data_IF_538714380290
#
_entry.id   IF_538714380290
#
_cell.length_a   1.000
_cell.length_b   1.000
_cell.length_c   1.000
_cell.angle_alpha   90.00
_cell.angle_beta   90.00
_cell.angle_gamma   90.00
#
_symmetry.space_group_name_H-M   'P 1'
#
loop_
_entity.id
_entity.type
_entity.pdbx_description
1 polymer ?
#
# COMPACT_ATOMS: atom_id res chain seq x y z
N UNK A 1 -11.70 -30.71 -19.19
CA UNK A 1 -11.03 -31.24 -18.27
C UNK A 1 -10.57 -29.74 -17.44
N UNK A 2 -10.62 -29.85 -16.38
CA UNK A 2 -10.16 -28.58 -15.69
C UNK A 2 -9.35 -28.23 -15.30
N UNK A 3 -8.43 -27.38 -15.79
CA UNK A 3 -7.06 -26.89 -15.34
C UNK A 3 -6.75 -25.96 -13.80
N UNK A 4 -6.51 -27.36 -12.98
CA UNK A 4 -6.65 -27.09 -11.50
C UNK A 4 -5.01 -26.14 -11.13
N UNK A 5 -4.11 -26.55 -12.35
CA UNK A 5 -2.80 -25.81 -12.68
C UNK A 5 -2.59 -24.28 -12.38
N UNK A 6 -3.49 -23.76 -13.21
CA UNK A 6 -3.34 -21.82 -13.52
C UNK A 6 -4.10 -21.52 -12.09
N UNK A 7 -5.19 -22.59 -11.91
CA UNK A 7 -5.75 -21.58 -10.12
C UNK A 7 -5.08 -21.72 -9.11
N UNK A 8 -4.01 -22.80 -8.82
CA UNK A 8 -3.21 -22.85 -7.63
C UNK A 8 -2.04 -21.52 -7.96
N UNK A 9 -1.58 -21.60 -9.27
CA UNK A 9 -0.85 -20.75 -9.21
C UNK A 9 -0.43 -19.10 -8.78
N UNK A 10 -1.76 -18.82 -9.02
CA UNK A 10 -2.22 -17.25 -8.85
C UNK A 10 -2.53 -17.24 -7.58
N UNK A 11 -3.02 -18.24 -6.70
CA UNK A 11 -3.41 -17.76 -5.33
C UNK A 11 -2.34 -18.26 -4.17
N UNK A 12 -1.69 -18.78 -4.98
CA UNK A 12 0.13 -19.47 -4.54
C UNK A 12 1.26 -18.19 -3.74
N UNK A 13 0.94 -17.96 -5.05
CA UNK A 13 1.56 -16.02 -5.35
C UNK A 13 1.54 -15.08 -4.48
N UNK A 14 -0.04 -14.98 -4.75
CA UNK A 14 -0.72 -14.01 -3.16
C UNK A 14 0.04 -14.71 -2.22
N UNK A 15 -0.39 -15.96 -1.71
CA UNK A 15 0.50 -16.27 -0.68
C UNK A 15 1.42 -16.17 -0.05
N UNK A 16 2.43 -16.15 -1.09
CA UNK A 16 3.59 -15.91 -0.60
C UNK A 16 4.07 -14.81 -0.63
N UNK A 17 3.56 -13.37 -0.94
CA UNK A 17 3.73 -12.14 -0.67
C UNK A 17 3.00 -12.46 0.83
N UNK A 18 2.20 -12.84 0.94
CA UNK A 18 1.41 -12.82 2.92
C UNK A 18 3.05 -13.15 3.78
N UNK A 19 3.18 -14.10 3.16
CA UNK A 19 3.92 -15.05 4.13
C UNK A 19 5.22 -14.85 4.41
N UNK A 20 6.14 -13.78 3.30
CA UNK A 20 7.37 -13.24 3.73
C UNK A 20 7.50 -12.23 4.45
N UNK A 21 6.38 -11.62 5.13
CA UNK A 21 6.17 -10.66 6.18
C UNK A 21 6.11 -11.54 7.37
N UNK A 22 6.61 -12.50 7.69
CA UNK A 22 6.53 -13.59 8.83
C UNK A 22 7.99 -14.08 8.91
N UNK A 23 8.77 -13.27 9.53
CA UNK A 23 10.29 -13.42 10.19
C UNK A 23 11.26 -12.47 10.08
N UNK A 24 11.15 -11.05 10.72
CA UNK A 24 11.81 -10.46 11.37
C UNK A 24 11.17 -9.66 12.44
N UNK A 25 12.14 -9.92 13.98
CA UNK A 25 11.61 -9.49 14.88
C UNK A 25 11.71 -7.34 15.09
N UNK A 26 10.72 -7.38 16.22
CA UNK A 26 11.19 -6.69 17.23
C UNK A 26 10.12 -6.10 18.25
N UNK A 27 10.00 -6.25 19.21
CA UNK A 27 9.06 -6.41 20.42
C UNK A 27 8.89 -4.65 20.35
N UNK A 28 8.50 -3.49 20.53
CA UNK A 28 8.36 -2.27 21.46
C UNK A 28 7.81 -2.59 22.69
N UNK A 29 9.10 -2.50 23.37
CA UNK A 29 8.60 -2.48 25.18
C UNK A 29 7.02 -1.02 25.48
N UNK A 30 6.44 -1.35 26.76
CA UNK A 30 5.10 -0.72 27.11
C UNK A 30 5.30 0.75 27.59
N UNK A 31 5.15 2.07 26.56
CA UNK A 31 5.45 3.57 27.34
C UNK A 31 4.34 3.70 28.04
N UNK A 32 4.35 3.94 29.09
CA UNK A 32 3.56 4.71 30.19
C UNK A 32 4.05 5.68 31.25
N UNK A 33 2.95 6.90 31.35
CA UNK A 33 2.92 8.53 31.18
C UNK A 33 3.33 9.26 32.19
N UNK A 34 3.73 10.37 32.06
CA UNK A 34 3.78 11.70 33.14
C UNK A 34 4.16 12.89 32.59
N UNK A 35 3.97 13.96 32.20
CA UNK A 35 2.95 14.54 33.33
C UNK A 35 2.81 16.09 32.68
N UNK A 36 1.36 16.95 33.02
CA UNK A 36 1.24 18.47 33.08
C UNK A 36 1.30 18.98 31.93
N UNK A 37 0.04 19.71 31.72
CA UNK A 37 -0.20 20.89 30.94
C UNK A 37 0.59 22.24 30.74
N UNK A 38 1.51 22.02 29.53
CA UNK A 38 1.56 23.50 28.82
C UNK A 38 0.83 23.73 27.79
N UNK A 39 1.24 24.95 26.82
CA UNK A 39 0.41 24.84 25.96
C UNK A 39 1.97 24.60 24.84
N UNK A 40 1.78 23.44 24.90
CA UNK A 40 3.14 22.97 23.74
C UNK A 40 3.08 23.14 22.63
N UNK A 41 3.74 23.71 22.03
CA UNK A 41 3.85 23.22 20.64
C UNK A 41 3.94 22.01 20.24
N UNK A 42 3.32 21.35 19.03
CA UNK A 42 3.55 20.58 18.39
C UNK A 42 4.69 19.82 17.83
N UNK A 43 5.70 18.91 18.37
CA UNK A 43 6.38 18.41 18.40
C UNK A 43 6.32 18.05 16.63
N UNK A 44 7.78 18.25 16.20
CA UNK A 44 7.77 17.57 14.77
C UNK A 44 7.15 16.19 14.36
N UNK A 45 7.38 15.63 15.05
CA UNK A 45 6.13 13.73 14.77
C UNK A 45 5.15 13.98 14.39
N UNK A 46 4.40 14.77 15.85
CA UNK A 46 3.31 15.12 15.92
C UNK A 46 2.87 16.10 14.34
N UNK A 47 3.48 17.05 14.03
CA UNK A 47 3.42 17.94 13.06
C UNK A 47 3.16 16.55 11.94
N UNK A 48 4.15 16.17 11.69
CA UNK A 48 4.39 15.07 10.89
C UNK A 48 2.76 14.34 10.59
N UNK A 49 2.58 14.19 11.43
CA UNK A 49 1.63 13.08 11.89
C UNK A 49 0.43 13.87 11.33
N UNK A 50 0.09 14.72 11.95
CA UNK A 50 -0.98 15.90 11.52
C UNK A 50 -1.20 15.94 9.98
N UNK A 51 -0.03 16.20 9.06
CA UNK A 51 -0.21 16.37 7.99
C UNK A 51 -0.55 15.18 7.59
N UNK A 52 -0.18 14.10 7.41
CA UNK A 52 -0.36 12.95 6.94
C UNK A 52 -1.94 12.53 7.34
N UNK A 53 -2.47 12.93 7.83
CA UNK A 53 -3.47 12.30 8.68
C UNK A 53 -4.91 13.50 7.60
N UNK A 54 -4.21 14.55 7.66
CA UNK A 54 -5.23 15.89 6.95
C UNK A 54 -5.20 15.29 5.86
N UNK A 55 -4.17 14.77 4.73
CA UNK A 55 -3.99 14.13 3.81
C UNK A 55 -5.44 13.11 3.12
N UNK A 56 -4.91 12.49 3.66
CA UNK A 56 -5.53 11.15 4.34
C UNK A 56 -4.76 9.74 3.94
N UNK A 57 -3.50 10.19 4.02
CA UNK A 57 -2.32 8.85 3.26
C UNK A 57 -2.89 7.42 4.21
N UNK A 58 -3.21 7.46 5.19
CA UNK A 58 -3.81 5.82 6.01
C UNK A 58 -4.59 5.28 5.11
N UNK A 59 -5.61 5.95 4.67
CA UNK A 59 -6.62 5.53 3.74
C UNK A 59 -6.26 5.37 2.09
N UNK A 60 -5.12 5.93 1.59
CA UNK A 60 -5.03 5.85 0.33
C UNK A 60 -4.03 5.09 0.12
N UNK A 61 -3.18 4.64 1.45
CA UNK A 61 -2.32 3.66 1.74
C UNK A 61 -2.63 2.13 1.47
N UNK A 62 -4.02 2.19 2.71
CA UNK A 62 -4.55 0.88 2.72
C UNK A 62 -5.59 0.76 0.96
N UNK A 63 -5.52 1.34 0.58
CA UNK A 63 -6.55 1.44 -0.77
C UNK A 63 -5.38 1.02 -1.82
N UNK A 64 -4.60 1.45 -2.04
CA UNK A 64 -3.06 1.19 -2.87
C UNK A 64 -2.76 -0.11 -2.33
N UNK A 65 -2.89 -0.98 -1.18
CA UNK A 65 -2.29 -1.96 -0.60
C UNK A 65 -3.26 -3.26 -1.55
N UNK A 66 -4.61 -2.84 -1.53
CA UNK A 66 -5.48 -3.42 -2.33
C UNK A 66 -5.33 -3.75 -3.57
N UNK A 67 -4.15 -3.16 -4.77
CA UNK A 67 -3.71 -3.91 -6.04
C UNK A 67 -3.75 -4.52 -5.67
N UNK A 68 -3.07 -5.37 -5.11
CA UNK A 68 -2.48 -6.70 -4.55
C UNK A 68 -3.57 -8.00 -4.96
N UNK A 69 -4.91 -7.47 -4.15
CA UNK A 69 -6.01 -8.55 -4.53
C UNK A 69 -6.41 -8.00 -5.65
N UNK A 70 -6.39 -6.75 -6.78
CA UNK A 70 -6.98 -6.32 -7.96
C UNK A 70 -6.04 -7.00 -9.18
N UNK A 71 -4.88 -7.78 -8.87
CA UNK A 71 -3.88 -8.41 -9.88
C UNK A 71 -4.33 -10.02 -9.62
N UNK A 72 -4.90 -10.31 -8.14
CA UNK A 72 -4.77 -11.64 -7.87
C UNK A 72 -6.17 -12.61 -8.67
N UNK A 73 -6.74 -11.67 -8.87
CA UNK A 73 -8.28 -11.94 -9.73
C UNK A 73 -8.33 -11.53 -11.26
N UNK A 74 -8.53 -12.37 -11.97
CA UNK A 74 -9.07 -12.49 -13.39
C UNK A 74 -10.44 -11.49 -13.33
N UNK A 75 -10.62 -10.53 -13.98
CA UNK A 75 -12.52 -10.04 -14.43
C UNK A 75 -13.77 -10.99 -14.13
N UNK A 76 -13.36 -11.85 -14.72
CA UNK A 76 -13.73 -13.35 -14.97
C UNK A 76 -14.70 -14.04 -14.01
N UNK A 77 -13.81 -13.91 -12.75
CA UNK A 77 -13.46 -14.81 -11.33
C UNK A 77 -13.83 -13.80 -10.30
N UNK A 78 -14.51 -12.67 -10.89
CA UNK A 78 -14.34 -11.20 -9.55
C UNK A 78 -15.44 -11.64 -8.51
N UNK A 79 -15.25 -12.10 -7.31
CA UNK A 79 -16.03 -12.64 -6.16
C UNK A 79 -16.02 -11.19 -5.33
N UNK A 80 -16.89 -10.44 -5.19
CA UNK A 80 -16.77 -9.05 -4.87
C UNK A 80 -16.88 -9.10 -3.03
N UNK A 81 -17.46 -9.86 -2.21
CA UNK A 81 -17.36 -10.65 -0.95
C UNK A 81 -15.87 -10.72 -0.68
N UNK A 82 -15.15 -11.80 -1.47
CA UNK A 82 -14.30 -12.25 -1.57
C UNK A 82 -13.07 -11.02 -1.20
N UNK A 83 -13.01 -10.30 -2.05
CA UNK A 83 -12.29 -9.33 -2.65
C UNK A 83 -12.10 -8.25 -1.37
N UNK A 84 -13.45 -7.93 -0.65
CA UNK A 84 -13.54 -7.24 0.02
C UNK A 84 -12.82 -7.82 1.38
N UNK A 85 -13.50 -8.79 1.77
CA UNK A 85 -12.95 -9.52 2.80
C UNK A 85 -11.06 -9.46 2.92
N UNK A 86 -10.58 -10.08 1.50
CA UNK A 86 -9.36 -10.05 1.32
C UNK A 86 -8.33 -8.64 1.71
N UNK A 87 -8.90 -7.39 1.12
CA UNK A 87 -8.79 -6.21 1.18
C UNK A 87 -8.47 -5.83 2.68
N UNK A 88 -9.74 -6.02 3.61
CA UNK A 88 -9.41 -5.83 5.05
C UNK A 88 -8.93 -6.91 5.86
N UNK A 89 -8.11 -7.83 4.97
CA UNK A 89 -6.78 -8.62 5.97
C UNK A 89 -5.87 -8.46 5.68
N UNK A 90 -5.98 -7.94 4.34
CA UNK A 90 -4.47 -6.73 4.34
C UNK A 90 -4.18 -5.42 4.68
N UNK A 91 -5.45 -4.78 4.95
CA UNK A 91 -5.29 -3.82 5.89
C UNK A 91 -4.69 -3.86 6.83
N UNK A 92 -5.57 -5.48 7.65
CA UNK A 92 -5.11 -5.62 8.95
C UNK A 92 -3.74 -6.47 9.30
N UNK A 93 -3.13 -6.75 8.31
CA UNK A 93 -2.01 -7.66 8.83
C UNK A 93 -1.07 -6.74 7.65
N UNK A 94 -0.99 -5.80 6.95
CA UNK A 94 0.12 -5.02 6.27
C UNK A 94 -0.35 -3.26 5.58
N UNK A 95 -1.42 -3.09 6.66
CA UNK A 95 -1.86 -1.87 6.34
C UNK A 95 -1.29 -0.44 6.67
N UNK A 96 -1.70 0.42 6.72
CA UNK A 96 -1.35 1.70 7.41
C UNK A 96 -0.78 1.68 8.79
N UNK A 97 -1.27 0.79 9.55
CA UNK A 97 -0.22 0.78 11.14
C UNK A 97 1.13 0.48 10.93
N UNK A 98 1.19 -0.30 10.09
CA UNK A 98 2.66 -0.61 10.07
C UNK A 98 3.67 -0.16 9.20
N UNK A 99 3.61 0.62 8.71
CA UNK A 99 3.80 1.84 7.69
C UNK A 99 3.95 3.23 8.48
N UNK A 100 3.26 3.64 9.35
CA UNK A 100 3.09 5.19 9.43
C UNK A 100 4.95 5.94 10.31
N UNK A 101 5.27 4.94 11.21
CA UNK A 101 6.37 5.44 11.49
C UNK A 101 7.45 5.48 10.60
N UNK A 102 7.62 4.95 9.36
CA UNK A 102 8.07 5.21 8.03
C UNK A 102 7.73 6.37 7.37
N UNK A 103 6.80 7.00 7.42
CA UNK A 103 5.97 8.08 6.35
C UNK A 103 6.63 9.62 7.62
N UNK A 104 6.19 9.10 8.92
CA UNK A 104 6.31 9.96 9.57
C UNK A 104 8.46 10.50 10.17
N UNK A 105 8.98 9.45 9.58
CA UNK A 105 10.57 9.64 10.00
C UNK A 105 10.56 10.32 8.56
N UNK A 106 10.48 9.98 7.52
CA UNK A 106 10.79 10.68 5.79
C UNK A 106 10.38 12.15 6.15
N UNK A 107 9.10 12.54 6.51
CA UNK A 107 8.66 13.88 6.60
C UNK A 107 9.56 14.72 7.43
N UNK A 108 9.73 13.79 9.08
CA UNK A 108 10.75 14.72 9.95
C UNK A 108 12.40 14.72 9.27
N UNK A 109 12.50 13.98 8.77
CA UNK A 109 14.44 14.10 7.48
C UNK A 109 14.35 15.01 6.67
N UNK A 110 12.58 15.48 6.13
CA UNK A 110 13.33 16.08 5.10
C UNK A 110 12.56 17.39 4.76
N UNK A 111 11.83 17.92 5.73
CA UNK A 111 11.09 19.02 6.68
C UNK A 111 11.37 19.62 7.63
N UNK A 112 11.53 20.80 7.37
CA UNK A 112 11.88 21.63 8.66
C UNK A 112 10.12 21.77 9.56
N UNK A 113 10.06 21.87 11.03
CA UNK A 113 8.85 22.32 11.80
C UNK A 113 8.17 23.35 10.79
N UNK A 114 8.83 24.37 10.46
CA UNK A 114 8.17 25.39 9.75
C UNK A 114 7.10 25.20 8.62
N UNK A 115 8.33 24.45 7.75
CA UNK A 115 7.48 23.53 6.95
C UNK A 115 6.25 22.90 6.75
N UNK A 116 6.38 22.27 7.95
CA UNK A 116 5.15 21.09 8.32
C UNK A 116 4.12 21.53 8.75
N UNK A 117 4.23 22.90 9.46
CA UNK A 117 2.92 24.01 9.94
C UNK A 117 2.65 24.45 8.59
N UNK A 118 3.53 25.15 7.34
CA UNK A 118 3.02 25.17 6.75
C UNK A 118 1.84 24.08 5.71
N UNK A 119 2.62 23.07 5.55
CA UNK A 119 1.84 21.94 4.50
C UNK A 119 0.84 21.38 5.38
N UNK A 120 0.77 21.91 6.58
CA UNK A 120 -0.37 21.79 7.41
C UNK A 120 -1.51 22.61 7.57
N UNK A 121 -0.96 23.47 7.06
CA UNK A 121 -1.97 24.63 6.87
C UNK A 121 -2.69 24.58 5.10
N UNK A 122 -1.96 24.71 4.59
CA UNK A 122 -2.03 24.02 3.24
C UNK A 122 -2.82 22.73 2.93
N UNK A 123 -2.56 21.57 3.41
CA UNK A 123 -3.69 20.33 3.81
C UNK A 123 -5.14 20.74 4.36
N UNK A 124 -5.21 21.72 4.87
CA UNK A 124 -6.29 22.31 5.54
C UNK A 124 -7.44 23.07 4.67
N UNK A 125 -6.86 24.13 3.60
CA UNK A 125 -7.53 24.31 2.78
C UNK A 125 -8.56 23.45 1.89
N UNK A 126 -9.86 23.67 2.03
CA UNK A 126 -10.65 22.92 1.43
C UNK A 126 -10.66 22.65 -0.19
N UNK A 127 -10.27 23.71 -1.17
CA UNK A 127 -9.63 23.02 -2.34
C UNK A 127 -7.97 21.96 -2.62
N UNK A 128 -7.54 22.08 -1.56
CA UNK A 128 -6.47 21.10 -1.74
C UNK A 128 -7.17 19.73 -0.88
N UNK A 129 -8.13 19.52 -0.31
CA UNK A 129 -8.89 18.43 0.59
C UNK A 129 -10.13 17.67 -0.63
N UNK A 130 -10.15 18.71 -1.82
CA UNK A 130 -11.13 18.61 -2.78
C UNK A 130 -10.30 17.66 -3.69
N UNK A 131 -8.96 18.18 -3.96
CA UNK A 131 -7.99 18.12 -4.88
C UNK A 131 -7.99 16.49 -4.80
N UNK A 132 -7.21 16.18 -3.23
CA UNK A 132 -6.99 14.88 -3.03
C UNK A 132 -8.36 13.40 -2.37
N UNK A 133 -9.47 14.52 -2.74
CA UNK A 133 -10.45 13.40 -2.51
C UNK A 133 -10.66 13.12 -4.12
N UNK A 134 -10.89 13.88 -5.31
CA UNK A 134 -11.19 13.52 -6.58
C UNK A 134 -9.91 12.40 -7.12
N UNK A 135 -8.45 12.54 -6.64
CA UNK A 135 -7.13 12.21 -6.92
C UNK A 135 -7.71 10.53 -6.11
N UNK A 136 -8.15 10.21 -5.24
CA UNK A 136 -8.46 9.02 -4.84
C UNK A 136 -9.65 8.30 -5.12
N UNK A 137 -10.86 9.12 -5.23
CA UNK A 137 -11.80 8.55 -6.17
C UNK A 137 -11.52 8.32 -7.44
N UNK A 138 -10.78 8.91 -8.09
CA UNK A 138 -10.37 9.11 -9.99
C UNK A 138 -9.70 7.60 -9.84
N UNK A 139 -8.79 7.46 -8.67
CA UNK A 139 -8.02 6.04 -8.59
C UNK A 139 -8.57 4.57 -8.53
N UNK A 140 -9.86 5.14 -7.59
CA UNK A 140 -11.03 3.78 -6.98
C UNK A 140 -11.90 3.71 -8.51
N UNK A 141 -12.31 4.75 -8.97
CA UNK A 141 -13.25 4.40 -10.28
C UNK A 141 -12.52 3.95 -11.39
N UNK A 142 -10.90 4.14 -11.72
CA UNK A 142 -10.15 3.42 -12.48
C UNK A 142 -9.81 2.13 -12.35
N UNK A 143 -10.32 1.10 -11.23
CA UNK A 143 -10.13 -0.38 -10.27
C UNK A 143 -10.91 -1.38 -11.53
N UNK A 144 -11.90 -1.33 -12.19
CA UNK A 144 -12.22 -2.02 -12.76
C UNK A 144 -11.53 -2.32 -14.52
N UNK A 145 -11.44 -0.95 -14.93
CA UNK A 145 -10.22 -0.91 -16.02
C UNK A 145 -8.75 -1.45 -16.14
N UNK A 146 -8.28 -0.91 -14.56
CA UNK A 146 -7.03 -1.26 -14.21
C UNK A 146 -6.90 -3.13 -13.94
N UNK A 147 -7.75 -3.67 -13.33
CA UNK A 147 -7.89 -5.31 -13.55
C UNK A 147 -7.39 -5.69 -14.70
N UNK A 148 -9.01 -5.38 -15.87
CA UNK A 148 -8.57 -5.79 -17.25
C UNK A 148 -7.67 -5.52 -17.80
N UNK A 149 -6.58 -4.77 -17.64
CA UNK A 149 -5.12 -4.62 -18.51
C UNK A 149 -4.53 -5.49 -17.48
N UNK A 150 -4.36 -5.43 -15.78
CA UNK A 150 -3.23 -6.19 -15.36
C UNK A 150 -3.25 -7.53 -15.72
N UNK A 151 -4.55 -8.17 -16.04
CA UNK A 151 -5.01 -9.49 -16.48
C UNK A 151 -4.10 -9.89 -17.94
N UNK A 152 -4.96 -8.69 -18.72
CA UNK A 152 -4.01 -8.87 -20.11
C UNK A 152 -2.99 -9.36 -19.85
N UNK A 153 -1.66 -8.21 -19.17
CA UNK A 153 -0.74 -8.00 -19.29
C UNK A 153 -0.18 -9.68 -18.10
N UNK A 154 -0.71 -10.05 -17.52
CA UNK A 154 -0.39 -11.49 -16.97
C UNK A 154 -0.52 -12.73 -18.12
N UNK A 155 -1.89 -12.59 -18.72
CA UNK A 155 -1.89 -13.22 -19.54
C UNK A 155 -0.85 -13.41 -20.50
N UNK A 156 -0.49 -12.35 -20.80
CA UNK A 156 0.56 -12.14 -22.55
C UNK A 156 1.86 -12.35 -22.19
N UNK A 157 2.32 -12.25 -20.70
CA UNK A 157 3.85 -12.54 -19.87
C UNK A 157 3.41 -14.08 -20.21
N UNK A 158 2.72 -14.70 -19.57
CA UNK A 158 2.63 -16.17 -19.54
C UNK A 158 2.31 -17.34 -21.12
N UNK A 159 1.57 -16.22 -21.78
CA UNK A 159 1.75 -16.90 -23.31
C UNK A 159 2.94 -16.20 -24.32
N UNK A 160 3.78 -15.77 -23.49
CA UNK A 160 5.12 -15.29 -24.09
C UNK A 160 4.81 -14.15 -25.08
N UNK A 161 3.71 -13.31 -24.90
CA UNK A 161 3.58 -12.14 -25.94
C UNK A 161 4.70 -11.53 -25.09
N UNK A 162 4.93 -11.36 -24.10
CA UNK A 162 5.59 -10.46 -23.51
C UNK A 162 7.31 -10.55 -23.43
N UNK A 163 8.09 -11.07 -23.85
CA UNK A 163 9.45 -12.04 -23.89
C UNK A 163 10.05 -11.41 -22.91
N UNK A 164 10.82 -11.94 -22.01
CA UNK A 164 11.47 -11.49 -20.48
C UNK A 164 12.90 -10.91 -21.47
N UNK A 165 13.28 -9.69 -21.53
CA UNK A 165 14.61 -9.72 -21.35
C UNK A 165 15.87 -10.66 -21.26
N UNK A 166 17.24 -10.71 -22.25
CA UNK A 166 17.52 -11.96 -21.86
C UNK A 166 18.48 -11.46 -20.73
N UNK A 167 18.99 -10.33 -20.17
CA UNK A 167 19.65 -10.00 -18.74
C UNK A 167 18.89 -10.18 -18.00
N UNK A 168 17.91 -10.59 -17.62
CA UNK A 168 16.50 -11.01 -16.59
C UNK A 168 16.84 -12.13 -16.54
N UNK A 169 16.75 -13.17 -17.98
CA UNK A 169 16.68 -14.71 -17.58
C UNK A 169 17.70 -15.15 -17.11
N UNK A 170 19.07 -14.01 -17.30
CA UNK A 170 20.65 -14.84 -16.99
C UNK A 170 20.61 -14.46 -15.01
N UNK A 171 20.10 -13.40 -14.71
CA UNK A 171 19.52 -13.77 -13.10
C UNK A 171 18.99 -14.64 -12.68
N UNK A 172 18.00 -15.21 -13.49
CA UNK A 172 17.14 -16.39 -12.87
C UNK A 172 18.12 -18.04 -12.64
N UNK A 173 18.73 -17.64 -13.57
CA UNK A 173 19.49 -19.11 -13.67
C UNK A 173 20.73 -19.39 -12.29
N UNK A 174 21.09 -18.08 -11.79
CA UNK A 174 22.01 -18.03 -11.01
C UNK A 174 21.39 -18.27 -9.72
N UNK A 175 22.07 -19.31 -8.99
CA UNK A 175 22.01 -19.73 -7.91
C UNK A 175 22.29 -18.60 -6.85
N UNK A 176 21.26 -18.09 -6.04
CA UNK A 176 21.07 -17.73 -4.61
C UNK A 176 22.02 -17.62 -3.84
N UNK A 177 23.38 -16.85 -3.96
CA UNK A 177 24.74 -17.23 -2.98
C UNK A 177 24.20 -17.17 -1.47
#
# INVERSE_FOLDING_TARGET
>A
MFNLQAWCSKGLLGALIILAACTANSQPEPYQPSSVIRKTAQSKPELARAVLSEIGTAQHYDQYLGNIVDFAFAPATYKPKFHAWLQGVLAREAGWKHAESNYIARLEATFSEAELKELLTLSKQPLVKKLLQAEVQAYADAAPERRKRLDKVWNDYNSSRIPMPPEVMKETEQPRK
#
